data_IF_359929183002
#
_entry.id   IF_359929183002
#
_cell.length_a   1.000
_cell.length_b   1.000
_cell.length_c   1.000
_cell.angle_alpha   90.00
_cell.angle_beta   90.00
_cell.angle_gamma   90.00
#
_symmetry.space_group_name_H-M   'P 1'
#
loop_
_entity.id
_entity.type
_entity.pdbx_description
1 polymer ?
#
# COMPACT_ATOMS: atom_id res chain seq x y z
N UNK A 1 -7.03 0.88 -16.03
CA UNK A 1 -7.26 2.20 -15.24
C UNK A 1 -8.36 1.48 -14.94
N UNK A 2 -8.39 1.24 -13.27
CA UNK A 2 -9.28 1.17 -12.70
C UNK A 2 -10.66 2.03 -12.10
N UNK A 3 -11.83 1.37 -12.64
CA UNK A 3 -12.67 2.26 -12.68
C UNK A 3 -13.42 3.03 -11.68
N UNK A 4 -12.38 2.13 -10.73
CA UNK A 4 -13.24 2.17 -8.95
C UNK A 4 -12.79 3.82 -8.70
N UNK A 5 -11.98 4.32 -8.89
CA UNK A 5 -11.33 5.86 -8.26
C UNK A 5 -12.55 6.80 -8.62
N UNK A 6 -13.34 6.41 -10.17
CA UNK A 6 -14.18 7.20 -10.60
C UNK A 6 -15.42 7.76 -10.33
N UNK A 7 -15.83 6.53 -9.40
CA UNK A 7 -17.40 6.36 -9.85
C UNK A 7 -17.63 6.00 -7.61
N UNK A 8 -16.72 5.96 -6.99
CA UNK A 8 -16.78 5.72 -6.06
C UNK A 8 -16.38 7.24 -4.83
N UNK A 9 -17.26 7.52 -4.03
CA UNK A 9 -17.21 8.16 -3.13
C UNK A 9 -16.07 7.62 -2.00
N UNK A 10 -14.90 7.57 -1.82
CA UNK A 10 -14.26 7.02 -0.61
C UNK A 10 -14.80 7.48 0.61
N UNK A 11 -15.17 8.85 0.49
CA UNK A 11 -15.58 9.33 2.27
C UNK A 11 -17.02 8.30 2.59
N UNK A 12 -17.52 8.17 1.80
CA UNK A 12 -18.96 7.30 2.51
C UNK A 12 -18.91 5.89 2.33
N UNK A 13 -17.68 5.42 1.85
CA UNK A 13 -17.33 3.88 2.01
C UNK A 13 -17.99 3.23 3.56
N UNK A 14 -18.76 2.76 4.40
CA UNK A 14 -18.70 2.26 5.35
C UNK A 14 -17.30 1.51 5.95
N UNK A 15 -16.89 0.62 5.16
CA UNK A 15 -15.84 -0.49 5.97
C UNK A 15 -14.50 0.63 5.78
N UNK A 16 -13.94 1.34 4.56
CA UNK A 16 -13.29 2.25 4.88
C UNK A 16 -13.00 3.77 5.70
N UNK A 17 -14.79 3.82 6.46
CA UNK A 17 -14.35 4.95 7.53
C UNK A 17 -14.24 3.88 8.43
N UNK A 18 -14.26 2.73 8.61
CA UNK A 18 -14.41 2.08 10.01
C UNK A 18 -12.82 1.82 9.97
N UNK A 19 -12.40 1.37 9.26
CA UNK A 19 -10.57 0.99 8.80
C UNK A 19 -10.16 2.05 9.32
N UNK A 20 -10.31 3.44 8.73
CA UNK A 20 -9.63 4.83 9.44
C UNK A 20 -9.62 5.06 10.52
N UNK A 21 -10.67 5.13 11.33
CA UNK A 21 -10.99 5.13 12.46
C UNK A 21 -10.08 4.45 13.22
N UNK A 22 -10.62 2.86 13.32
CA UNK A 22 -8.97 1.97 13.89
C UNK A 22 -7.81 2.14 13.63
N UNK A 23 -7.57 2.36 12.87
CA UNK A 23 -6.13 3.29 12.22
C UNK A 23 -5.79 4.21 13.05
N UNK A 24 -6.60 4.98 12.91
CA UNK A 24 -6.47 6.36 13.92
C UNK A 24 -6.24 6.39 15.13
N UNK A 25 -7.64 5.32 15.93
CA UNK A 25 -7.32 5.02 17.33
C UNK A 25 -6.37 4.30 17.68
N UNK A 26 -5.38 3.88 17.18
CA UNK A 26 -4.11 2.97 16.99
C UNK A 26 -2.89 4.02 17.01
N UNK A 27 -2.98 4.48 16.37
CA UNK A 27 -2.03 5.52 15.28
C UNK A 27 -1.69 6.72 16.67
N UNK A 28 -2.88 7.08 16.88
CA UNK A 28 -3.09 7.96 18.60
C UNK A 28 -2.51 7.55 19.68
N UNK A 29 -2.66 6.24 20.19
CA UNK A 29 -2.15 6.00 21.14
C UNK A 29 -0.33 5.17 21.30
N UNK A 30 0.31 5.12 19.86
CA UNK A 30 1.03 4.93 19.71
C UNK A 30 2.10 6.18 19.76
N UNK A 31 2.08 7.43 18.61
CA UNK A 31 2.41 8.80 18.35
C UNK A 31 2.54 9.02 19.76
N UNK A 32 0.99 8.67 20.71
CA UNK A 32 1.65 9.67 22.08
C UNK A 32 2.43 9.01 22.83
N UNK A 33 2.65 7.84 22.60
CA UNK A 33 3.64 6.88 23.57
C UNK A 33 5.15 7.14 23.02
N UNK A 34 5.65 7.13 21.83
CA UNK A 34 6.60 7.73 21.43
C UNK A 34 7.32 8.58 21.05
N UNK A 35 6.70 9.77 20.00
CA UNK A 35 6.76 11.06 19.30
C UNK A 35 5.61 11.61 19.21
N UNK A 36 5.83 12.91 19.01
CA UNK A 36 4.31 13.82 18.71
C UNK A 36 4.16 13.39 16.99
N UNK A 37 3.05 13.81 16.46
CA UNK A 37 2.52 13.51 15.52
C UNK A 37 3.66 14.79 14.41
N UNK A 38 3.81 15.94 15.25
CA UNK A 38 4.32 17.32 13.98
C UNK A 38 6.06 16.77 14.44
N UNK A 39 6.71 15.43 14.57
CA UNK A 39 7.87 14.89 14.43
C UNK A 39 7.48 13.99 13.76
N UNK A 40 6.82 13.30 12.37
CA UNK A 40 6.26 12.72 11.52
C UNK A 40 6.17 13.05 10.74
N UNK A 41 6.47 12.86 8.82
CA UNK A 41 5.85 13.03 7.97
C UNK A 41 4.65 11.99 7.83
N UNK A 42 3.98 12.35 7.05
CA UNK A 42 2.75 11.25 6.14
C UNK A 42 3.33 10.90 4.89
N UNK A 43 3.31 9.81 4.23
CA UNK A 43 3.63 9.56 3.00
C UNK A 43 2.43 8.38 2.26
N UNK A 44 1.06 8.69 1.79
CA UNK A 44 0.36 7.90 1.38
C UNK A 44 -0.12 8.13 -0.38
N UNK A 45 -1.21 7.40 -0.74
CA UNK A 45 -2.07 7.45 -1.75
C UNK A 45 -3.13 8.52 -1.59
N UNK A 46 -3.11 9.83 -2.02
CA UNK A 46 -4.23 10.80 -1.70
C UNK A 46 -5.20 10.64 -2.50
N UNK A 47 -5.16 10.66 -3.85
CA UNK A 47 -6.32 10.47 -4.59
C UNK A 47 -7.28 11.98 -4.62
N UNK A 48 -7.98 11.64 -5.48
CA UNK A 48 -8.52 13.58 -5.33
C UNK A 48 -9.36 14.10 -4.35
N UNK A 49 -9.72 12.79 -3.38
CA UNK A 49 -9.96 13.05 -2.06
C UNK A 49 -9.51 13.88 -0.88
N UNK A 50 -8.03 13.13 -1.38
CA UNK A 50 -7.16 13.20 0.06
C UNK A 50 -7.83 12.70 1.47
N UNK A 51 -8.47 11.91 1.57
CA UNK A 51 -9.67 11.67 2.60
C UNK A 51 -8.67 11.16 4.14
N UNK A 52 -7.59 10.69 3.72
CA UNK A 52 -6.59 9.92 5.04
C UNK A 52 -6.04 11.28 5.21
N UNK A 53 -5.42 12.00 4.36
CA UNK A 53 -4.55 13.32 4.65
C UNK A 53 -5.33 14.57 5.53
N UNK A 54 -6.69 14.23 4.83
CA UNK A 54 -7.62 15.07 6.28
C UNK A 54 -7.91 15.11 7.71
N UNK A 55 -7.94 13.54 7.38
CA UNK A 55 -7.41 12.97 8.90
C UNK A 55 -6.45 13.26 9.56
N UNK A 56 -5.30 12.45 9.13
CA UNK A 56 -4.01 12.86 9.82
C UNK A 56 -3.82 14.09 10.09
N UNK A 57 -3.71 15.07 9.61
CA UNK A 57 -3.43 16.16 10.03
C UNK A 57 -4.00 16.79 10.51
N UNK A 58 -5.66 16.80 10.87
CA UNK A 58 -6.23 16.86 11.89
C UNK A 58 -6.16 16.69 13.25
N UNK A 59 -6.11 15.31 13.38
CA UNK A 59 -6.46 14.14 14.57
C UNK A 59 -4.93 14.26 14.98
N UNK A 60 -3.64 13.71 13.91
CA UNK A 60 -2.34 13.33 14.77
C UNK A 60 -1.32 14.88 14.32
N UNK A 61 -2.26 15.35 14.05
CA UNK A 61 -1.19 17.00 13.78
C UNK A 61 0.03 17.06 12.91
N UNK A 62 0.17 16.05 12.06
CA UNK A 62 1.10 16.17 11.14
C UNK A 62 0.63 17.23 10.13
N UNK A 63 1.77 17.48 9.88
CA UNK A 63 2.65 18.87 9.29
C UNK A 63 3.45 18.66 7.69
N UNK A 64 3.87 17.89 7.46
CA UNK A 64 5.05 17.18 6.57
C UNK A 64 4.22 16.37 6.17
N UNK A 65 3.46 16.12 4.42
CA UNK A 65 2.55 15.37 3.77
C UNK A 65 2.67 15.19 2.65
N UNK A 66 3.06 13.88 2.19
CA UNK A 66 3.34 13.68 0.82
C UNK A 66 2.37 12.84 -0.02
N UNK A 67 1.96 13.27 -1.04
CA UNK A 67 0.88 12.49 -1.75
C UNK A 67 1.61 11.67 -3.05
N UNK A 68 1.42 10.70 -3.25
CA UNK A 68 2.15 9.94 -4.27
C UNK A 68 0.79 9.19 -5.52
N UNK A 69 1.00 10.05 -6.40
CA UNK A 69 -0.29 10.17 -7.69
C UNK A 69 0.10 9.26 -8.76
N UNK A 70 -0.48 8.49 -9.51
CA UNK A 70 0.01 7.46 -10.42
C UNK A 70 -0.57 8.59 -11.89
N UNK A 71 -0.82 9.56 -11.66
CA UNK A 71 -2.00 10.09 -13.33
C UNK A 71 -3.05 9.75 -13.47
N UNK A 72 -3.71 9.30 -12.43
CA UNK A 72 -5.09 9.11 -12.43
C UNK A 72 -6.10 10.42 -12.62
N UNK A 73 -5.04 11.44 -12.80
CA UNK A 73 -6.38 12.93 -11.93
C UNK A 73 -4.94 13.96 -12.59
N UNK A 74 -5.34 14.82 -12.87
CA UNK A 74 -4.60 16.03 -13.74
C UNK A 74 -4.14 16.87 -12.68
N UNK A 75 -2.84 17.28 -12.79
CA UNK A 75 -2.14 17.85 -11.57
C UNK A 75 -3.64 18.95 -11.52
N UNK A 76 -3.70 19.71 -12.21
CA UNK A 76 -4.74 20.40 -11.74
C UNK A 76 -5.36 20.64 -10.40
N UNK A 77 -6.66 19.21 -11.07
CA UNK A 77 -7.40 19.06 -10.45
C UNK A 77 -7.12 18.57 -8.77
N UNK A 78 -5.71 18.03 -8.85
CA UNK A 78 -5.48 17.45 -7.58
C UNK A 78 -5.14 18.55 -6.92
N UNK A 79 -4.56 19.71 -7.34
CA UNK A 79 -4.24 21.47 -6.36
C UNK A 79 -5.11 21.72 -6.12
N UNK A 80 -6.46 21.76 -6.99
CA UNK A 80 -7.50 22.34 -7.00
C UNK A 80 -8.47 21.30 -5.42
N UNK A 81 -7.88 20.46 -5.26
CA UNK A 81 -8.74 19.65 -4.31
C UNK A 81 -7.60 19.03 -3.01
N UNK A 82 -6.51 19.73 -3.35
CA UNK A 82 -5.60 19.28 -1.88
C UNK A 82 -6.65 20.48 -0.86
N UNK A 83 -6.50 19.52 0.41
CA UNK A 83 -7.52 20.23 1.51
C UNK A 83 -6.09 21.36 2.29
N UNK A 84 -4.86 21.10 1.84
CA UNK A 84 -3.91 22.02 3.15
C UNK A 84 -2.30 22.09 1.98
N UNK A 85 -1.55 23.37 2.53
CA UNK A 85 -1.20 23.63 1.86
C UNK A 85 0.31 22.70 2.06
N UNK A 86 0.23 22.21 3.50
CA UNK A 86 1.58 20.93 3.99
C UNK A 86 1.64 19.91 3.13
N UNK A 87 0.49 19.56 2.09
CA UNK A 87 0.86 18.69 1.20
C UNK A 87 1.55 18.63 0.10
N UNK A 88 2.74 18.16 -0.20
CA UNK A 88 3.09 17.87 -1.30
C UNK A 88 2.75 16.99 -2.27
N UNK A 89 2.67 17.18 -3.57
CA UNK A 89 2.36 16.35 -4.50
C UNK A 89 3.36 15.93 -5.35
N UNK A 90 3.81 14.52 -5.56
CA UNK A 90 4.43 13.85 -6.24
C UNK A 90 4.07 12.87 -7.52
N UNK A 91 4.18 13.55 -8.70
CA UNK A 91 3.84 11.99 -9.82
C UNK A 91 4.22 11.23 -10.14
N UNK A 92 4.00 10.18 -10.14
CA UNK A 92 4.92 8.74 -10.95
C UNK A 92 4.13 7.40 -9.81
N UNK A 93 4.80 6.56 -10.13
CA UNK A 93 4.16 5.23 -9.92
C UNK A 93 5.31 5.30 -8.53
N UNK A 94 4.66 4.89 -7.42
CA UNK A 94 5.24 4.61 -5.76
C UNK A 94 6.78 4.25 -6.24
N UNK A 95 7.25 2.71 -6.68
CA UNK A 95 8.70 2.53 -7.20
C UNK A 95 9.56 3.26 -7.51
N UNK A 96 8.94 4.64 -8.38
CA UNK A 96 9.96 5.35 -8.90
C UNK A 96 10.13 6.54 -8.08
N UNK A 97 9.17 7.22 -7.23
CA UNK A 97 8.67 8.33 -6.68
C UNK A 97 9.29 7.70 -4.98
N UNK A 98 8.71 7.20 -4.31
CA UNK A 98 9.36 6.68 -3.05
C UNK A 98 11.30 6.60 -2.90
N UNK A 99 11.84 6.32 -3.93
CA UNK A 99 13.32 6.37 -3.91
C UNK A 99 14.15 7.86 -3.83
N UNK A 100 12.77 9.03 -4.02
CA UNK A 100 13.43 10.53 -4.38
C UNK A 100 12.78 11.21 -3.06
N UNK A 101 12.06 10.65 -2.15
CA UNK A 101 11.51 11.11 -1.09
C UNK A 101 12.83 10.82 0.36
N UNK A 102 13.10 12.14 0.88
CA UNK A 102 13.82 11.81 2.20
C UNK A 102 12.98 11.00 3.29
N UNK A 103 13.37 10.28 3.17
CA UNK A 103 13.03 9.09 4.64
C UNK A 103 13.96 8.87 5.34
N UNK A 104 14.68 9.71 5.57
CA UNK A 104 15.39 9.62 7.01
C UNK A 104 14.91 10.40 7.84
N UNK A 105 13.68 11.21 7.65
CA UNK A 105 12.78 11.43 8.68
C UNK A 105 11.62 10.53 9.39
N UNK A 106 11.37 10.45 10.15
CA UNK A 106 10.55 9.60 11.13
C UNK A 106 8.94 9.75 10.50
N UNK A 107 8.48 8.14 9.92
CA UNK A 107 7.94 8.59 8.78
C UNK A 107 6.20 7.74 9.29
N UNK A 108 4.95 7.99 9.36
CA UNK A 108 4.03 7.28 9.17
C UNK A 108 3.82 7.28 7.52
N UNK A 109 3.91 5.82 7.04
CA UNK A 109 3.68 5.74 5.68
C UNK A 109 2.39 4.64 5.46
N UNK A 110 1.49 5.17 4.90
CA UNK A 110 0.17 4.33 4.67
C UNK A 110 0.18 4.00 2.95
N UNK A 111 0.59 2.82 2.54
CA UNK A 111 0.57 2.31 0.57
C UNK A 111 -0.65 1.65 1.04
N UNK A 112 -2.18 2.28 0.63
CA UNK A 112 -3.42 1.53 0.14
C UNK A 112 -3.24 1.54 -1.18
N UNK A 113 -2.61 0.33 -1.69
CA UNK A 113 -3.35 0.05 -3.10
C UNK A 113 -4.38 -1.03 -3.47
N UNK A 114 -5.22 -0.32 -4.49
CA UNK A 114 -6.38 -0.53 -4.77
C UNK A 114 -6.68 -1.77 -5.89
N UNK A 115 -5.33 -2.35 -6.02
CA UNK A 115 -5.49 -3.86 -6.54
C UNK A 115 -5.10 -5.25 -5.85
N UNK A 116 -4.73 -6.39 -6.74
CA UNK A 116 -4.25 -7.01 -6.01
C UNK A 116 -2.51 -7.34 -5.85
N UNK A 117 -1.91 -7.89 -4.81
CA UNK A 117 -0.84 -8.18 -4.66
C UNK A 117 -0.09 -7.97 -5.97
N UNK A 118 1.26 -7.37 -6.18
CA UNK A 118 2.35 -7.42 -6.94
C UNK A 118 3.50 -7.24 -6.39
N UNK A 119 4.65 -7.59 -7.54
CA UNK A 119 6.25 -7.72 -7.52
C UNK A 119 6.79 -6.41 -6.66
N UNK A 120 6.06 -5.29 -8.24
CA UNK A 120 6.77 -3.90 -7.29
C UNK A 120 6.13 -3.54 -6.22
N UNK A 121 5.18 -4.23 -5.42
CA UNK A 121 5.04 -3.62 -4.06
C UNK A 121 6.08 -4.32 -2.94
N UNK A 122 6.59 -5.28 -3.28
CA UNK A 122 7.62 -5.72 -2.32
C UNK A 122 9.11 -4.78 -3.09
N UNK A 123 9.41 -4.61 -3.58
CA UNK A 123 10.51 -2.89 -4.06
C UNK A 123 10.19 -1.98 -3.29
N UNK A 124 8.70 -1.89 -3.19
CA UNK A 124 8.31 -0.32 -2.49
C UNK A 124 8.60 -0.52 -0.74
N UNK A 125 8.24 -1.92 -0.70
CA UNK A 125 9.03 -2.16 0.75
C UNK A 125 9.88 -2.45 1.28
N UNK A 126 10.57 -2.96 0.08
CA UNK A 126 12.25 -2.76 0.57
C UNK A 126 13.21 -1.20 0.37
N UNK A 127 12.29 -0.42 -0.41
CA UNK A 127 13.25 0.76 -0.13
C UNK A 127 13.32 1.44 1.02
N UNK A 128 11.67 1.54 1.53
CA UNK A 128 10.83 2.16 3.13
C UNK A 128 12.16 1.27 3.53
N UNK A 129 11.81 -0.27 4.02
CA UNK A 129 12.46 -0.62 5.24
C UNK A 129 14.13 -0.47 5.14
N UNK A 130 14.50 -0.17 4.21
CA UNK A 130 16.08 0.49 4.38
C UNK A 130 16.46 1.64 4.64
N UNK A 131 15.34 2.06 4.36
CA UNK A 131 15.95 4.05 4.43
C UNK A 131 15.12 4.49 5.66
N UNK A 132 14.01 4.07 6.26
CA UNK A 132 12.91 4.81 6.92
C UNK A 132 13.99 4.90 8.73
N UNK A 133 13.97 5.43 9.78
CA UNK A 133 14.66 5.53 10.77
C UNK A 133 13.55 4.73 12.00
N UNK A 134 14.62 4.35 13.17
CA UNK A 134 13.12 3.51 13.69
C UNK A 134 12.23 4.41 14.33
N UNK A 135 11.34 3.62 14.85
CA UNK A 135 9.88 4.34 15.02
C UNK A 135 9.21 4.92 14.16
N UNK A 136 9.49 4.76 12.80
CA UNK A 136 8.44 4.64 11.94
C UNK A 136 7.77 3.79 11.65
N UNK A 137 5.91 4.22 10.89
CA UNK A 137 5.22 3.02 10.93
C UNK A 137 4.88 2.72 9.45
N UNK A 138 4.48 1.58 9.63
CA UNK A 138 4.28 1.44 7.83
C UNK A 138 3.04 0.57 8.00
N UNK A 139 1.79 0.71 7.03
CA UNK A 139 1.03 0.10 6.96
C UNK A 139 0.63 -0.07 5.28
N UNK A 140 0.36 -1.57 5.14
CA UNK A 140 -0.09 -1.65 3.96
C UNK A 140 -1.24 -2.73 3.89
N UNK A 141 -2.43 -2.18 2.28
CA UNK A 141 -3.41 -2.71 1.92
C UNK A 141 -3.24 -3.15 0.68
N UNK A 142 -4.03 -4.19 0.18
CA UNK A 142 -3.99 -4.58 -1.06
C UNK A 142 -5.28 -5.51 -0.92
N UNK A 143 -5.47 -5.65 -2.17
CA UNK A 143 -6.71 -6.85 -2.64
C UNK A 143 -6.00 -8.28 -2.27
N UNK A 144 -6.48 -9.02 -1.48
CA UNK A 144 -5.93 -10.27 -1.01
C UNK A 144 -5.94 -11.74 -2.30
N UNK A 145 -6.63 -10.94 -3.59
CA UNK A 145 -7.27 -12.45 -4.47
C UNK A 145 -5.71 -12.56 -5.31
N UNK A 146 -5.68 -13.96 -4.92
CA UNK A 146 -4.18 -14.59 -5.83
C UNK A 146 -5.39 -15.33 -6.91
N UNK A 147 -5.63 -14.76 -8.26
CA UNK A 147 -6.62 -15.37 -9.00
C UNK A 147 -5.47 -15.06 -10.32
N UNK A 148 -5.50 -15.99 -11.68
CA UNK A 148 -5.24 -16.22 -12.57
C UNK A 148 -4.35 -15.43 -13.64
N UNK A 149 -5.78 -14.82 -13.70
CA UNK A 149 -6.54 -13.26 -14.73
C UNK A 149 -5.66 -11.77 -14.04
N UNK A 150 -5.22 -12.16 -13.45
CA UNK A 150 -4.64 -10.37 -12.01
C UNK A 150 -3.11 -10.52 -12.82
N UNK A 151 -2.93 -11.44 -13.02
CA UNK A 151 -1.23 -11.76 -13.40
C UNK A 151 -0.60 -12.14 -14.59
N UNK A 152 -1.28 -11.57 -15.73
CA UNK A 152 -0.92 -11.88 -17.11
C UNK A 152 -0.16 -10.81 -17.59
N UNK A 153 1.54 -11.21 -17.40
CA UNK A 153 1.85 -9.93 -18.18
C UNK A 153 1.96 -9.55 -19.50
N UNK A 154 2.11 -7.92 -19.26
CA UNK A 154 1.92 -7.53 -20.78
C UNK A 154 2.66 -7.28 -22.21
N UNK A 155 3.36 -8.69 -22.24
CA UNK A 155 3.70 -8.78 -23.29
C UNK A 155 2.53 -9.23 -24.54
N UNK A 156 2.17 -7.89 -25.03
CA UNK A 156 1.52 -7.47 -26.52
C UNK A 156 0.29 -8.67 -26.78
N UNK A 157 -0.47 -9.65 -25.58
CA UNK A 157 -1.40 -10.70 -26.27
C UNK A 157 -2.66 -10.54 -25.33
N UNK A 158 -3.69 -10.04 -25.49
CA UNK A 158 -4.81 -9.64 -25.14
C UNK A 158 -5.57 -11.50 -24.70
N UNK A 159 -5.23 -12.06 -24.08
CA UNK A 159 -6.21 -13.72 -23.38
C UNK A 159 -6.98 -13.03 -22.88
N UNK A 160 -8.55 -13.96 -23.49
CA UNK A 160 -9.66 -13.70 -23.41
C UNK A 160 -10.05 -13.96 -21.64
N UNK A 161 -10.84 -12.86 -21.05
CA UNK A 161 -10.88 -12.36 -19.49
C UNK A 161 -11.98 -13.84 -18.87
N UNK A 162 -11.64 -14.94 -19.61
CA UNK A 162 -12.69 -16.02 -19.09
C UNK A 162 -11.94 -17.17 -18.32
N UNK A 163 -11.07 -17.02 -17.80
CA UNK A 163 -10.09 -17.73 -17.33
C UNK A 163 -9.80 -17.20 -16.02
N UNK A 164 -10.06 -16.36 -15.98
CA UNK A 164 -9.48 -15.19 -15.12
C UNK A 164 -9.67 -15.15 -13.45
N UNK A 165 -11.04 -16.25 -13.42
CA UNK A 165 -11.43 -16.18 -12.02
C UNK A 165 -11.10 -17.20 -11.17
N UNK A 166 -9.89 -18.57 -11.77
CA UNK A 166 -9.79 -19.29 -10.32
C UNK A 166 -8.66 -18.93 -9.73
N UNK A 167 -8.61 -19.64 -8.66
CA UNK A 167 -7.14 -18.89 -7.86
C UNK A 167 -5.97 -19.63 -8.45
N UNK A 168 -4.96 -19.20 -8.24
CA UNK A 168 -3.62 -19.83 -8.86
C UNK A 168 -3.09 -21.00 -8.09
N UNK A 169 -2.47 -22.12 -9.05
CA UNK A 169 -2.10 -22.72 -7.85
C UNK A 169 -0.73 -22.80 -7.83
N UNK A 170 0.19 -23.25 -6.77
CA UNK A 170 1.47 -23.05 -6.27
C UNK A 170 2.43 -23.07 -7.05
N UNK A 171 2.49 -23.47 -8.08
CA UNK A 171 3.67 -23.70 -9.51
C UNK A 171 3.09 -22.13 -9.62
N UNK A 172 2.13 -21.46 -10.17
CA UNK A 172 1.91 -20.31 -11.17
C UNK A 172 1.76 -19.10 -10.06
N UNK A 173 1.67 -18.86 -8.64
CA UNK A 173 2.29 -18.21 -7.63
C UNK A 173 4.04 -18.27 -7.38
N UNK A 174 4.35 -19.59 -7.50
CA UNK A 174 5.30 -19.29 -7.56
C UNK A 174 6.74 -18.52 -8.77
N UNK A 175 6.09 -18.96 -9.94
CA UNK A 175 6.10 -18.47 -11.27
C UNK A 175 6.30 -16.45 -11.26
N UNK A 176 5.25 -16.35 -10.60
CA UNK A 176 4.85 -14.69 -10.66
C UNK A 176 5.82 -14.18 -9.42
N UNK A 177 5.76 -15.06 -8.44
CA UNK A 177 6.18 -13.88 -7.15
C UNK A 177 8.16 -14.83 -6.88
N UNK A 178 8.39 -15.81 -7.38
CA UNK A 178 9.63 -16.77 -7.08
C UNK A 178 10.05 -16.69 -5.82
N UNK A 179 11.03 -16.51 -5.09
CA UNK A 179 11.34 -16.89 -3.75
C UNK A 179 10.68 -16.30 -2.90
N UNK A 180 10.11 -15.48 -2.89
CA UNK A 180 9.53 -14.23 -1.69
C UNK A 180 7.97 -15.49 -1.54
N UNK A 181 7.65 -16.70 -2.59
CA UNK A 181 6.61 -17.84 -2.16
C UNK A 181 7.33 -18.67 -1.09
N UNK A 182 6.64 -18.76 0.28
CA UNK A 182 7.02 -20.36 1.00
C UNK A 182 7.48 -21.30 0.22
N UNK A 183 8.50 -22.16 0.79
CA UNK A 183 8.57 -23.40 0.12
C UNK A 183 7.32 -24.32 0.05
N UNK A 184 7.27 -24.54 1.63
CA UNK A 184 5.82 -24.92 1.73
C UNK A 184 4.34 -24.98 1.30
N UNK A 185 3.95 -24.11 0.65
CA UNK A 185 2.67 -23.57 -0.12
C UNK A 185 1.51 -24.95 -0.02
N UNK A 186 1.21 -24.92 0.22
CA UNK A 186 -0.37 -26.02 0.20
C UNK A 186 -0.90 -25.64 -1.13
N UNK A 187 -1.92 -26.56 -1.97
CA UNK A 187 -2.31 -26.60 -3.31
C UNK A 187 -3.34 -25.91 -3.21
N UNK A 188 -3.93 -25.73 -2.12
CA UNK A 188 -5.11 -24.30 -1.93
C UNK A 188 -4.44 -23.02 -1.37
N UNK A 189 -3.29 -23.17 -1.48
CA UNK A 189 -3.09 -21.64 -0.67
C UNK A 189 -3.96 -20.23 -1.28
N UNK A 190 -3.95 -20.67 -2.65
CA UNK A 190 -4.75 -19.16 -2.87
C UNK A 190 -6.00 -18.91 -2.94
N UNK A 191 -6.95 -19.65 -2.45
CA UNK A 191 -8.17 -19.79 -2.59
C UNK A 191 -8.91 -18.49 -1.76
N UNK A 192 -9.80 -18.27 -1.93
CA UNK A 192 -10.75 -16.63 -1.29
C UNK A 192 -10.22 -16.92 0.30
N UNK A 193 -10.41 -18.19 0.82
CA UNK A 193 -10.31 -18.28 2.00
C UNK A 193 -8.69 -18.68 2.65
N UNK A 194 -7.89 -18.81 2.39
CA UNK A 194 -6.06 -19.23 2.54
C UNK A 194 -5.57 -17.78 1.74
N UNK A 195 -6.02 -17.23 1.41
CA UNK A 195 -5.11 -16.08 0.10
C UNK A 195 -4.63 -14.78 1.34
N UNK A 196 -5.20 -14.41 1.85
CA UNK A 196 -4.88 -13.90 2.54
C UNK A 196 -3.49 -13.67 3.63
N UNK A 197 -3.57 -15.32 4.28
CA UNK A 197 -2.52 -16.15 4.96
C UNK A 197 -1.48 -16.34 4.21
N UNK A 198 -1.50 -16.71 2.86
CA UNK A 198 -0.25 -16.64 1.67
C UNK A 198 0.20 -15.31 1.82
N UNK A 199 -0.44 -14.52 1.24
CA UNK A 199 -0.10 -13.30 1.44
C UNK A 199 1.04 -12.41 2.68
N UNK A 200 0.43 -13.30 4.36
CA UNK A 200 0.79 -12.43 5.38
C UNK A 200 2.43 -12.82 5.00
N UNK A 201 2.21 -14.86 5.03
CA UNK A 201 3.67 -15.52 4.76
C UNK A 201 3.95 -14.59 3.82
N UNK A 202 4.18 -14.32 2.65
CA UNK A 202 5.26 -13.83 1.72
C UNK A 202 6.08 -12.49 2.27
N UNK A 203 5.01 -11.97 2.60
CA UNK A 203 5.14 -10.40 3.79
C UNK A 203 5.95 -10.93 5.00
N UNK A 204 5.80 -11.60 5.80
CA UNK A 204 6.85 -11.94 6.66
C UNK A 204 8.32 -12.47 6.28
N UNK A 205 8.25 -13.14 5.24
CA UNK A 205 9.46 -14.01 4.89
C UNK A 205 10.33 -12.83 3.53
N UNK A 206 9.80 -11.56 3.53
CA UNK A 206 10.40 -10.84 3.15
C UNK A 206 11.11 -9.73 4.25
N UNK A 207 10.08 -9.63 5.37
CA UNK A 207 10.61 -9.14 6.69
C UNK A 207 11.79 -9.64 7.04
N UNK A 208 11.61 -11.12 7.40
CA UNK A 208 12.70 -12.04 8.04
C UNK A 208 14.32 -11.74 7.57
N UNK A 209 14.10 -11.97 5.81
CA UNK A 209 15.51 -11.54 5.12
C UNK A 209 16.03 -10.41 5.48
N UNK A 210 15.16 -9.39 6.31
CA UNK A 210 16.05 -7.86 5.92
C UNK A 210 16.25 -7.76 7.63
N UNK A 211 15.72 -8.25 8.36
CA UNK A 211 15.52 -7.36 9.78
C UNK A 211 15.30 -8.98 10.35
N UNK A 212 16.24 -9.65 10.92
CA UNK A 212 16.44 -11.20 11.71
C UNK A 212 16.25 -10.73 13.08
N UNK A 213 14.98 -10.51 13.54
CA UNK A 213 14.84 -10.01 14.57
C UNK A 213 15.78 -11.13 15.73
N UNK A 214 16.84 -10.35 16.29
CA UNK A 214 17.58 -11.31 17.32
C UNK A 214 16.90 -11.48 18.55
N UNK A 215 16.60 -13.22 18.97
CA UNK A 215 16.29 -13.57 20.45
C UNK A 215 17.29 -12.79 21.48
#
# INVERSE_FOLDING_TARGET
>A
MSKSAVTINYEIRPCKFVERRMLLASLSRILGAIRKGKDYQYIGFGGCSFTDFKLFHRELQIDQMISIENGNYSEHKLELNKPFRCIKILRGDSNTVLPTIDLSIPSLIWLDYDGVLQKYMFEDLETIFHTVPAGSIFIFSCNRELKKGNYVELEGHITNKTDGQSPMSPEEIKEVFGDLVPFDIEPDACTPEKSFYTIKRMLDKKFEVQYPIGI
#
